data_IF_375218624226
#
_entry.id   IF_375218624226
#
_cell.length_a   1.000
_cell.length_b   1.000
_cell.length_c   1.000
_cell.angle_alpha   90.00
_cell.angle_beta   90.00
_cell.angle_gamma   90.00
#
_symmetry.space_group_name_H-M   'P 1'
#
loop_
_entity.id
_entity.type
_entity.pdbx_description
1 polymer ?
#
# COMPACT_ATOMS: atom_id res chain seq x y z
N UNK A 1 -9.32 -6.09 -16.24
CA UNK A 1 -10.19 -5.90 -15.32
C UNK A 1 -10.46 -5.06 -14.32
N UNK A 2 -10.70 -3.82 -13.49
CA UNK A 2 -11.03 -3.00 -13.06
C UNK A 2 -9.99 -3.10 -11.23
N UNK A 3 -8.60 -2.98 -11.62
CA UNK A 3 -7.69 -2.97 -10.23
C UNK A 3 -8.90 -2.88 -8.81
N UNK A 4 -9.14 -3.90 -7.94
CA UNK A 4 -9.61 -3.31 -6.74
C UNK A 4 -9.06 -2.13 -5.92
N UNK A 5 -9.15 -1.43 -5.11
CA UNK A 5 -8.48 -0.03 -4.46
C UNK A 5 -7.63 -0.80 -3.21
N UNK A 6 -8.85 -1.87 -2.28
CA UNK A 6 -8.18 -2.45 -1.75
C UNK A 6 -7.62 -3.61 -1.86
N UNK A 7 -6.43 -4.04 -0.79
CA UNK A 7 -6.22 -5.26 -0.65
C UNK A 7 -5.82 -5.23 0.68
N UNK A 8 -5.21 -6.63 1.03
CA UNK A 8 -4.36 -7.00 2.54
C UNK A 8 -2.90 -7.72 2.04
N UNK A 9 -2.46 -7.24 3.25
CA UNK A 9 -0.33 -8.05 3.08
C UNK A 9 0.00 -8.05 4.40
N UNK A 10 0.37 -9.52 4.10
CA UNK A 10 1.04 -10.15 5.88
C UNK A 10 0.08 -9.21 6.57
N UNK A 11 -0.90 -9.39 6.78
CA UNK A 11 -2.02 -8.77 7.90
C UNK A 11 -1.93 -7.43 8.20
N UNK A 12 -1.75 -6.69 7.30
CA UNK A 12 -1.62 -5.05 6.90
C UNK A 12 -2.91 -5.12 5.84
N UNK A 13 -3.86 -4.37 6.62
CA UNK A 13 -4.92 -3.64 5.46
C UNK A 13 -4.19 -2.50 4.10
N UNK A 14 -4.62 -2.37 3.16
CA UNK A 14 -3.86 -1.83 2.38
C UNK A 14 -5.60 -0.67 1.47
N UNK A 15 -5.38 0.51 1.55
CA UNK A 15 -6.22 1.63 0.93
C UNK A 15 -5.17 2.14 -0.27
N UNK A 16 -5.08 2.02 -1.41
CA UNK A 16 -5.07 2.61 -2.43
C UNK A 16 -5.98 3.48 -2.87
N UNK A 17 -5.78 4.94 -2.22
CA UNK A 17 -6.60 6.21 -2.39
C UNK A 17 -6.01 7.16 -3.15
N UNK A 18 -6.07 6.87 -4.55
CA UNK A 18 -5.19 7.84 -5.85
C UNK A 18 -6.22 9.19 -5.86
N UNK A 19 -5.53 10.53 -5.80
CA UNK A 19 -5.51 11.91 -6.02
C UNK A 19 -6.07 12.05 -6.99
N UNK A 20 -7.07 12.80 -7.74
CA UNK A 20 -7.34 13.41 -8.76
C UNK A 20 -6.57 14.64 -9.38
N UNK A 21 -5.96 14.74 -10.20
CA UNK A 21 -5.38 16.14 -10.74
C UNK A 21 -6.15 17.05 -11.58
N UNK A 22 -7.03 17.82 -10.94
CA UNK A 22 -8.59 18.53 -11.62
C UNK A 22 -8.09 18.64 -13.18
N UNK A 23 -7.08 18.92 -13.71
CA UNK A 23 -7.09 19.15 -15.18
C UNK A 23 -6.78 18.35 -16.49
N UNK A 24 -5.99 17.25 -15.91
CA UNK A 24 -5.80 16.07 -17.06
C UNK A 24 -6.62 15.10 -16.73
N UNK A 25 -7.41 14.95 -15.36
CA UNK A 25 -8.58 12.68 -15.23
C UNK A 25 -7.67 12.16 -14.91
N UNK A 26 -6.06 13.05 -14.34
CA UNK A 26 -4.79 11.65 -13.96
C UNK A 26 -5.14 11.37 -12.72
N UNK A 27 -4.70 10.57 -12.33
CA UNK A 27 -4.35 10.35 -10.82
C UNK A 27 -3.13 9.85 -10.31
N UNK A 28 -2.54 10.66 -8.99
CA UNK A 28 -1.86 10.50 -8.71
C UNK A 28 -1.73 9.37 -7.41
N UNK A 29 -0.84 8.49 -7.07
CA UNK A 29 -0.97 7.35 -6.28
C UNK A 29 -0.80 7.63 -4.83
N UNK A 30 -1.43 6.81 -3.92
CA UNK A 30 -1.22 7.21 -2.74
C UNK A 30 -1.81 5.72 -1.71
N UNK A 31 -0.88 5.27 -0.78
CA UNK A 31 -1.14 4.51 -0.05
C UNK A 31 -1.86 4.78 1.94
N UNK A 32 -3.03 4.43 1.92
CA UNK A 32 -3.23 4.30 3.14
C UNK A 32 -2.83 2.74 4.16
N UNK A 33 -1.78 2.61 4.94
CA UNK A 33 -1.76 1.04 5.00
C UNK A 33 -2.21 0.89 6.84
N UNK A 34 -2.68 -0.23 6.91
CA UNK A 34 -3.01 -0.16 8.78
C UNK A 34 -3.03 -1.56 9.28
N UNK A 35 -2.56 -1.64 10.56
CA UNK A 35 -2.58 -3.12 10.97
C UNK A 35 -3.62 -2.62 12.11
N UNK A 36 -4.29 -4.39 12.81
CA UNK A 36 -5.44 -3.94 13.80
C UNK A 36 -4.37 -3.71 14.86
N UNK A 37 -3.33 -3.29 15.38
CA UNK A 37 -2.07 -3.29 16.20
C UNK A 37 -2.44 -1.41 16.66
N UNK A 38 -3.30 -1.09 15.91
CA UNK A 38 -3.27 0.62 15.29
C UNK A 38 -2.25 1.18 15.10
N UNK A 39 -1.65 0.44 14.31
CA UNK A 39 -0.29 1.23 13.74
C UNK A 39 -1.18 1.60 12.20
N UNK A 40 -0.68 2.58 11.34
CA UNK A 40 -1.42 3.25 10.69
C UNK A 40 -0.43 4.61 10.05
N UNK A 41 -0.59 4.08 8.51
CA UNK A 41 0.55 4.81 7.78
C UNK A 41 0.15 5.13 6.33
N UNK A 42 0.24 6.74 5.98
CA UNK A 42 -0.49 7.41 5.05
C UNK A 42 0.73 8.06 4.13
N UNK A 43 0.85 7.42 2.52
CA UNK A 43 1.37 7.92 1.61
C UNK A 43 1.14 8.46 1.04
N UNK A 44 1.52 9.68 0.33
CA UNK A 44 1.24 10.57 -0.94
C UNK A 44 2.21 10.37 -1.64
N UNK A 45 1.55 10.99 -3.02
CA UNK A 45 2.43 11.60 -4.14
C UNK A 45 3.80 10.25 -4.81
N UNK A 46 2.98 8.92 -4.90
CA UNK A 46 3.76 7.54 -5.84
C UNK A 46 3.72 7.56 -6.51
N UNK A 47 4.56 8.79 -7.11
CA UNK A 47 5.35 8.57 -8.47
C UNK A 47 4.28 9.40 -9.62
N UNK A 48 4.51 9.08 -10.69
CA UNK A 48 4.23 9.96 -11.83
C UNK A 48 2.37 9.88 -12.18
N UNK A 49 1.53 10.50 -12.56
CA UNK A 49 0.19 10.95 -12.90
C UNK A 49 -0.25 9.90 -13.75
N UNK A 50 -1.62 9.05 -13.58
CA UNK A 50 -1.73 7.97 -14.35
C UNK A 50 -3.30 7.88 -14.34
N UNK A 51 -3.59 6.69 -14.95
CA UNK A 51 -5.19 6.36 -15.04
C UNK A 51 -5.58 5.86 -13.82
N UNK A 52 -6.83 5.87 -13.43
CA UNK A 52 -7.14 5.75 -12.26
C UNK A 52 -6.75 4.23 -11.79
N UNK A 53 -7.04 3.43 -12.38
CA UNK A 53 -6.77 2.07 -12.32
C UNK A 53 -5.12 1.95 -11.93
N UNK A 54 -4.31 2.04 -12.70
CA UNK A 54 -2.58 2.10 -12.71
C UNK A 54 -2.14 2.79 -11.21
N UNK A 55 -2.87 3.77 -11.10
CA UNK A 55 -2.66 4.11 -10.27
C UNK A 55 -3.02 3.60 -8.67
N UNK A 56 -3.93 3.09 -8.04
CA UNK A 56 -4.44 1.63 -7.43
C UNK A 56 -3.71 0.20 -7.38
N UNK A 57 -3.19 -0.17 -8.51
CA UNK A 57 -2.41 -0.67 -8.87
C UNK A 57 -0.58 -0.47 -8.69
N UNK A 58 -0.62 0.88 -8.40
CA UNK A 58 0.84 1.10 -7.93
C UNK A 58 0.96 1.58 -6.80
N UNK A 59 -0.21 2.08 -6.34
CA UNK A 59 -0.49 1.85 -4.62
C UNK A 59 -0.33 0.94 -3.49
N UNK A 60 -0.95 -0.11 -4.07
CA UNK A 60 -0.84 -1.56 -3.97
C UNK A 60 0.29 -1.86 -4.24
N UNK A 61 1.40 -2.46 -4.67
CA UNK A 61 2.39 -2.81 -4.94
C UNK A 61 3.73 -1.99 -3.95
N UNK A 62 3.18 -0.75 -4.44
CA UNK A 62 4.41 -0.11 -3.51
C UNK A 62 4.43 -0.35 -1.86
N UNK A 63 2.78 -0.10 -1.23
CA UNK A 63 2.25 -0.90 -0.30
C UNK A 63 2.84 -2.12 0.82
N UNK A 64 2.88 -2.98 -0.24
CA UNK A 64 3.05 -4.46 -0.33
C UNK A 64 5.10 -4.26 -0.22
N UNK A 65 5.66 -3.95 -0.64
CA UNK A 65 7.06 -3.69 -1.04
C UNK A 65 7.53 -2.45 0.24
N UNK A 66 7.04 -1.85 1.10
CA UNK A 66 6.82 -1.12 2.01
C UNK A 66 7.15 -1.67 3.32
N UNK A 67 5.98 -2.54 3.16
CA UNK A 67 5.77 -3.58 4.38
C UNK A 67 6.87 -4.39 4.73
N UNK A 68 6.95 -5.22 3.44
CA UNK A 68 8.15 -5.75 3.43
C UNK A 68 9.60 -5.38 3.85
N UNK A 69 9.42 -4.03 3.12
CA UNK A 69 11.14 -3.88 3.68
C UNK A 69 11.24 -3.43 5.31
N UNK A 70 10.04 -3.07 5.78
CA UNK A 70 10.17 -2.24 7.05
C UNK A 70 9.81 -3.28 8.27
N UNK A 71 8.95 -4.44 7.75
CA UNK A 71 8.10 -5.42 9.03
C UNK A 71 8.27 -7.12 9.02
N UNK A 72 9.47 -7.42 7.33
CA UNK A 72 10.22 -8.60 7.39
C UNK A 72 10.89 -9.22 8.81
N UNK A 73 10.94 -8.08 9.46
CA UNK A 73 11.93 -8.52 10.44
C UNK A 73 10.69 -9.03 11.76
N UNK A 74 9.64 -9.09 11.92
CA UNK A 74 8.69 -9.29 12.65
C UNK A 74 8.28 -11.23 12.65
N UNK A 75 8.58 -11.85 11.52
CA UNK A 75 8.74 -13.17 11.13
C UNK A 75 9.61 -13.28 11.65
N UNK A 76 11.08 -13.45 11.14
CA UNK A 76 12.20 -13.74 12.17
C UNK A 76 12.52 -13.80 13.63
N UNK A 77 11.91 -13.21 14.41
CA UNK A 77 11.56 -13.16 15.52
C UNK A 77 10.51 -14.22 16.03
N UNK A 78 9.41 -14.76 15.64
CA UNK A 78 8.78 -15.97 16.17
C UNK A 78 9.21 -17.17 15.55
N UNK A 79 10.01 -17.48 14.72
CA UNK A 79 10.63 -18.86 14.56
C UNK A 79 11.93 -18.75 15.45
N UNK A 80 12.25 -17.79 16.26
CA UNK A 80 13.49 -18.31 17.18
C UNK A 80 13.30 -18.70 18.62
N UNK A 81 11.72 -18.68 18.71
CA UNK A 81 11.34 -18.79 20.11
C UNK A 81 10.61 -20.53 20.13
N UNK A 82 10.95 -21.02 18.93
CA UNK A 82 10.67 -22.37 19.34
C UNK A 82 11.64 -23.29 18.72
N UNK A 83 12.81 -23.29 19.12
CA UNK A 83 13.86 -24.27 18.73
C UNK A 83 14.52 -24.58 20.06
#
# INVERSE_FOLDING_TARGET
>A
MRASRFAEHNGWEIDAAPTILAKDRLFVSSAVIKRNAGERFVFTDLGNPEYRWQAHERGIEWAKRWIDNNFEVDRARVGSILR
#
